data_IF_475485693404
#
_entry.id   IF_475485693404
#
_cell.length_a   1.000
_cell.length_b   1.000
_cell.length_c   1.000
_cell.angle_alpha   90.00
_cell.angle_beta   90.00
_cell.angle_gamma   90.00
#
_symmetry.space_group_name_H-M   'P 1'
#
loop_
_entity.id
_entity.type
_entity.pdbx_description
1 polymer ?
#
# COMPACT_ATOMS: atom_id res chain seq x y z
N UNK A 1 0.87 -19.67 14.57
CA UNK A 1 -0.16 -18.36 14.02
C UNK A 1 0.29 -17.79 13.16
N UNK A 2 -1.08 -17.36 12.31
CA UNK A 2 -0.86 -16.96 10.66
C UNK A 2 0.18 -15.69 10.80
N UNK A 3 0.84 -15.76 9.24
CA UNK A 3 1.66 -14.75 9.18
C UNK A 3 1.08 -13.89 7.90
N UNK A 4 1.85 -12.79 7.70
CA UNK A 4 1.41 -12.41 6.33
C UNK A 4 2.67 -11.25 6.14
N UNK A 5 2.61 -11.31 4.68
CA UNK A 5 3.87 -10.34 4.08
C UNK A 5 2.85 -9.48 2.97
N UNK A 6 2.46 -8.31 3.36
CA UNK A 6 2.14 -6.96 2.40
C UNK A 6 3.04 -6.27 1.69
N UNK A 7 3.04 -6.07 0.18
CA UNK A 7 4.00 -5.42 -0.31
C UNK A 7 2.75 -4.00 -0.86
N UNK A 8 3.61 -2.93 -0.90
CA UNK A 8 2.84 -1.89 -1.08
C UNK A 8 3.80 -0.65 -1.93
N UNK A 9 3.10 0.18 -2.97
CA UNK A 9 3.38 0.81 -3.72
C UNK A 9 2.16 2.42 -3.92
N UNK A 10 3.31 3.57 -4.37
CA UNK A 10 2.45 4.47 -4.44
C UNK A 10 3.25 5.38 -5.63
N UNK A 11 2.51 6.20 -6.19
CA UNK A 11 2.77 7.22 -6.99
C UNK A 11 2.05 8.39 -7.40
N UNK A 12 2.80 9.43 -7.66
CA UNK A 12 2.01 11.09 -7.41
C UNK A 12 2.71 11.38 -8.68
N UNK A 13 1.95 12.01 -9.77
CA UNK A 13 2.32 13.59 -10.52
C UNK A 13 2.30 14.52 -10.40
N UNK A 14 2.90 15.35 -9.67
CA UNK A 14 2.82 16.74 -8.76
C UNK A 14 1.90 17.37 -9.72
N UNK A 15 1.71 17.97 -11.18
CA UNK A 15 1.24 18.76 -11.55
C UNK A 15 0.43 17.62 -12.93
N UNK A 16 -0.95 17.90 -12.89
CA UNK A 16 -2.33 18.74 -11.59
C UNK A 16 -2.39 17.82 -10.81
N UNK A 17 -1.30 16.74 -10.44
CA UNK A 17 -1.90 15.94 -8.79
C UNK A 17 -2.61 14.42 -9.15
N UNK A 18 -2.18 13.82 -10.11
CA UNK A 18 -3.11 12.10 -9.89
C UNK A 18 -2.22 11.61 -9.48
N UNK A 19 -2.24 10.66 -8.74
CA UNK A 19 -1.66 9.63 -8.34
C UNK A 19 -2.59 8.47 -8.10
N UNK A 20 -1.69 7.31 -8.09
CA UNK A 20 -2.40 5.90 -7.81
C UNK A 20 -1.57 5.17 -6.78
N UNK A 21 -1.88 4.15 -6.57
CA UNK A 21 -1.57 3.00 -5.27
C UNK A 21 -1.65 1.62 -5.63
N UNK A 22 -0.95 0.81 -4.73
CA UNK A 22 -1.55 -0.69 -4.94
C UNK A 22 -0.96 -1.44 -4.03
N UNK A 23 -1.41 -2.44 -3.45
CA UNK A 23 -1.10 -3.48 -2.32
C UNK A 23 -1.27 -4.38 -3.07
N UNK A 24 -0.27 -5.15 -1.98
CA UNK A 24 -0.57 -7.18 -2.65
C UNK A 24 -0.42 -7.60 -1.26
N UNK A 25 -1.26 -8.61 -0.68
CA UNK A 25 -0.68 -9.48 0.78
C UNK A 25 -0.79 -11.54 0.13
N UNK A 26 0.17 -11.39 0.88
CA UNK A 26 -0.08 -12.83 0.91
C UNK A 26 0.18 -13.73 1.94
N UNK A 27 -0.86 -14.77 2.34
CA UNK A 27 -0.31 -15.65 3.72
C UNK A 27 0.85 -16.54 3.73
N UNK A 28 2.14 -16.27 5.11
CA UNK A 28 2.93 -16.82 4.77
C UNK A 28 2.90 -18.42 4.53
N UNK A 29 3.63 -19.34 3.63
CA UNK A 29 3.56 -20.31 3.73
C UNK A 29 2.49 -21.11 3.35
N UNK A 30 1.22 -20.39 2.50
CA UNK A 30 0.14 -21.09 2.14
C UNK A 30 0.48 -20.80 0.37
N UNK A 31 -0.24 -21.18 -0.40
CA UNK A 31 -0.12 -21.56 -2.02
C UNK A 31 -1.38 -21.17 -2.44
N UNK A 32 -1.62 -20.58 -3.55
CA UNK A 32 -2.54 -20.61 -4.72
C UNK A 32 -3.45 -19.14 -4.30
N UNK A 33 -4.92 -19.63 -4.95
CA UNK A 33 -5.71 -18.21 -5.23
C UNK A 33 -6.12 -17.49 -4.00
N UNK A 34 -6.64 -18.95 -2.76
CA UNK A 34 -6.85 -17.75 -1.85
C UNK A 34 -5.85 -17.07 -0.61
N UNK A 35 -4.72 -17.61 -1.22
CA UNK A 35 -3.42 -17.46 -0.27
C UNK A 35 -2.83 -15.65 -0.49
N UNK A 36 -3.17 -15.27 -1.96
CA UNK A 36 -2.80 -13.86 -2.13
C UNK A 36 -4.25 -13.24 -2.75
N UNK A 37 -4.23 -11.92 -1.88
CA UNK A 37 -5.55 -11.21 -2.16
C UNK A 37 -4.33 -9.43 -2.68
N UNK A 38 -4.91 -8.78 -3.38
CA UNK A 38 -4.33 -7.50 -3.44
C UNK A 38 -5.60 -6.51 -4.28
N UNK A 39 -5.42 -5.44 -4.64
CA UNK A 39 -6.15 -4.08 -4.63
C UNK A 39 -4.92 -2.70 -5.28
N UNK A 40 -5.58 -1.93 -6.56
CA UNK A 40 -5.26 -0.88 -6.64
C UNK A 40 -5.88 0.26 -6.86
N UNK A 41 -5.75 1.48 -7.28
CA UNK A 41 -6.44 2.58 -6.92
C UNK A 41 -5.82 3.67 -7.34
N UNK A 42 -6.39 4.95 -7.48
CA UNK A 42 -5.90 6.37 -7.57
C UNK A 42 -7.17 7.25 -7.19
N UNK A 43 -6.70 8.35 -7.50
CA UNK A 43 -7.05 9.58 -7.22
C UNK A 43 -6.58 10.68 -7.87
N UNK A 44 -7.50 12.16 -8.45
CA UNK A 44 -6.95 13.29 -8.75
C UNK A 44 -7.18 14.29 -7.55
N UNK A 45 -6.27 15.11 -7.79
CA UNK A 45 -5.59 16.03 -7.35
C UNK A 45 -5.52 15.65 -5.69
N UNK A 46 -4.46 14.62 -5.49
CA UNK A 46 -3.64 14.21 -4.64
C UNK A 46 -2.03 14.54 -4.93
N UNK A 47 -1.00 14.22 -3.64
CA UNK A 47 -0.61 14.69 -3.23
C UNK A 47 0.61 12.84 -3.21
N UNK A 48 1.94 13.13 -3.27
CA UNK A 48 2.92 11.71 -2.90
C UNK A 48 2.38 11.93 -1.60
N UNK A 49 2.63 12.41 -0.54
CA UNK A 49 2.32 11.60 0.98
C UNK A 49 0.72 11.25 0.72
N UNK A 50 -0.41 11.80 0.32
CA UNK A 50 -1.68 11.63 0.65
C UNK A 50 -1.51 9.55 0.34
N UNK A 51 -1.16 9.71 -1.29
CA UNK A 51 -0.83 8.43 -1.98
C UNK A 51 -0.01 7.32 -1.18
N UNK A 52 1.08 7.69 -0.83
CA UNK A 52 1.61 6.66 0.45
C UNK A 52 0.71 6.25 1.62
N UNK A 53 0.11 7.10 2.41
CA UNK A 53 -0.86 7.26 3.45
C UNK A 53 -2.31 6.23 3.08
N UNK A 54 -2.59 6.49 1.69
CA UNK A 54 -4.02 5.74 0.95
C UNK A 54 -3.67 4.17 0.51
N UNK A 55 -1.87 3.61 0.24
CA UNK A 55 -2.05 2.77 0.25
C UNK A 55 -1.26 1.94 1.41
N UNK A 56 -0.75 2.70 2.44
CA UNK A 56 -0.60 2.02 3.59
C UNK A 56 -2.29 1.36 4.61
N UNK A 57 -3.34 3.15 4.26
CA UNK A 57 -4.43 2.23 5.42
C UNK A 57 -5.32 0.96 4.81
N UNK A 58 -4.92 1.11 3.39
CA UNK A 58 -6.13 0.17 2.26
C UNK A 58 -4.91 -1.17 2.51
N UNK A 59 -3.31 -0.98 2.72
CA UNK A 59 -3.37 -2.35 3.09
C UNK A 59 -3.22 -3.10 4.13
N UNK A 60 -3.74 -2.28 5.43
CA UNK A 60 -3.52 -2.46 6.55
C UNK A 60 -5.04 -2.95 7.09
N UNK A 61 -6.37 -2.56 6.09
CA UNK A 61 -7.75 -2.70 5.75
C UNK A 61 -8.11 -4.06 5.56
N UNK A 62 -7.27 -4.72 4.59
CA UNK A 62 -7.52 -5.25 3.88
C UNK A 62 -7.19 -6.92 4.53
N UNK A 63 -6.35 -6.64 5.95
CA UNK A 63 -6.46 -7.17 6.99
C UNK A 63 -7.24 -7.79 7.82
N UNK A 64 -8.20 -6.93 7.80
CA UNK A 64 -9.08 -6.68 8.99
C UNK A 64 -9.96 -8.27 8.85
N UNK A 65 -9.78 -9.21 8.23
CA UNK A 65 -10.28 -10.43 8.44
C UNK A 65 -9.44 -11.44 9.11
N UNK A 66 -8.13 -10.98 9.69
CA UNK A 66 -6.87 -11.73 10.68
C UNK A 66 -7.06 -11.27 12.00
N UNK A 67 -6.66 -11.92 12.82
CA UNK A 67 -6.80 -11.67 14.83
C UNK A 67 -5.31 -10.46 14.44
N UNK A 68 -5.54 -9.40 15.21
CA UNK A 68 -4.61 -8.12 15.54
C UNK A 68 -2.87 -9.04 15.80
N UNK A 69 -3.23 -9.90 16.45
CA UNK A 69 -1.89 -10.30 16.70
C UNK A 69 -1.19 -11.44 15.46
N UNK A 70 -2.21 -11.42 14.64
CA UNK A 70 -1.03 -11.77 13.30
C UNK A 70 0.28 -11.24 12.59
N UNK A 71 1.50 -11.88 12.22
CA UNK A 71 2.53 -11.06 12.62
C UNK A 71 2.43 -10.84 11.01
N UNK A 72 2.45 -9.33 10.57
CA UNK A 72 2.68 -8.61 9.43
C UNK A 72 3.81 -8.00 9.10
N UNK A 73 4.46 -8.83 7.52
CA UNK A 73 5.68 -7.78 7.18
C UNK A 73 5.35 -6.99 6.06
N UNK A 74 5.39 -5.23 6.37
CA UNK A 74 4.71 -4.53 5.48
C UNK A 74 5.97 -3.91 4.70
N UNK A 75 6.18 -4.55 3.35
CA UNK A 75 7.23 -4.11 2.50
C UNK A 75 6.56 -2.40 1.45
N UNK A 76 7.24 -1.63 1.67
CA UNK A 76 7.01 -0.51 1.11
C UNK A 76 7.80 0.13 -0.06
N UNK A 77 7.66 1.14 -0.94
CA UNK A 77 8.62 1.34 -2.12
C UNK A 77 8.70 2.88 -1.66
N UNK A 78 7.97 3.88 -0.88
CA UNK A 78 8.16 4.97 -0.56
C UNK A 78 9.57 5.28 1.09
N UNK A 79 10.44 5.36 0.37
CA UNK A 79 11.76 5.51 1.34
C UNK A 79 11.44 6.20 2.68
N UNK A 80 10.67 7.04 2.53
CA UNK A 80 10.50 7.88 3.33
C UNK A 80 9.31 7.64 4.75
N UNK A 81 8.63 6.75 4.08
CA UNK A 81 7.33 6.24 4.67
C UNK A 81 7.24 5.92 6.47
N UNK A 82 8.72 5.22 6.96
CA UNK A 82 8.76 4.68 7.79
C UNK A 82 8.83 6.32 8.85
N UNK A 83 10.30 6.61 8.25
CA UNK A 83 10.50 8.53 8.94
C UNK A 83 9.22 9.09 9.34
N UNK A 84 8.11 9.19 8.43
CA UNK A 84 7.21 9.94 8.53
C UNK A 84 6.24 9.60 9.49
N UNK A 85 6.37 8.62 9.79
CA UNK A 85 4.63 8.02 10.71
C UNK A 85 5.46 7.78 11.84
N UNK A 86 6.83 8.28 12.25
CA UNK A 86 7.16 8.54 13.16
C UNK A 86 7.38 10.17 14.09
N UNK A 87 7.67 10.86 12.96
CA UNK A 87 7.63 12.35 12.72
C UNK A 87 6.49 13.01 13.06
N UNK A 88 6.31 13.54 14.49
CA UNK A 88 4.97 14.66 15.01
C UNK A 88 5.20 15.64 14.05
N UNK A 89 5.79 16.10 13.52
CA UNK A 89 6.24 17.28 12.44
C UNK A 89 6.47 17.06 11.29
N UNK A 90 6.32 15.51 10.86
CA UNK A 90 6.80 15.24 9.44
C UNK A 90 6.21 16.02 8.59
N UNK A 91 7.01 15.71 7.20
CA UNK A 91 6.43 16.59 6.10
C UNK A 91 4.98 15.78 6.06
N UNK A 92 4.87 14.54 6.27
CA UNK A 92 3.09 14.04 5.83
C UNK A 92 2.34 14.17 7.06
N UNK A 93 2.62 14.65 8.00
CA UNK A 93 2.13 15.21 9.58
C UNK A 93 1.83 16.90 9.04
N UNK A 94 2.40 17.34 8.45
CA UNK A 94 1.91 18.70 7.34
C UNK A 94 0.93 18.56 6.78
N UNK A 95 1.48 17.84 5.49
CA UNK A 95 0.53 18.13 4.54
C UNK A 95 -0.81 17.54 4.62
N UNK A 96 -0.55 16.41 5.29
CA UNK A 96 -1.74 15.52 5.15
C UNK A 96 -1.92 14.81 6.48
N UNK A 97 -2.51 15.73 7.63
CA UNK A 97 -2.77 15.59 9.23
C UNK A 97 -3.83 14.38 9.41
N UNK A 98 -4.82 14.33 8.50
CA UNK A 98 -5.85 13.40 9.06
C UNK A 98 -5.40 12.30 8.56
N UNK A 99 -4.72 12.05 7.59
CA UNK A 99 -4.53 10.51 7.30
C UNK A 99 -3.43 10.42 7.39
N UNK A 100 -2.28 11.13 7.96
CA UNK A 100 -1.56 10.96 8.59
C UNK A 100 -1.77 10.01 10.10
N UNK A 101 -2.98 10.64 10.54
CA UNK A 101 -3.20 10.48 12.13
C UNK A 101 -3.75 9.00 11.80
N UNK A 102 -4.88 8.47 11.11
CA UNK A 102 -5.40 7.57 10.59
C UNK A 102 -4.40 6.34 10.37
N UNK A 103 -3.27 6.43 9.80
CA UNK A 103 -2.50 5.77 9.38
C UNK A 103 -1.73 5.21 10.88
N UNK A 104 -1.11 5.97 11.09
CA UNK A 104 -0.30 5.91 12.79
C UNK A 104 -1.52 4.84 13.94
N UNK A 105 -2.52 5.31 13.14
CA UNK A 105 -3.63 4.58 14.55
C UNK A 105 -3.96 2.94 13.93
N UNK A 106 -4.02 3.20 12.80
CA UNK A 106 -3.61 1.64 11.84
C UNK A 106 -2.77 0.69 12.07
N UNK A 107 -1.47 1.44 11.97
CA UNK A 107 -0.36 0.74 12.51
C UNK A 107 -0.03 0.02 13.81
N UNK A 108 -0.67 1.16 14.55
CA UNK A 108 -0.72 0.69 16.36
C UNK A 108 -1.71 -0.32 16.50
N UNK A 109 -2.66 -0.28 15.74
CA UNK A 109 -3.54 -1.52 15.68
C UNK A 109 -3.03 -3.32 15.51
N UNK A 110 -2.14 -3.28 15.07
CA UNK A 110 -1.06 -4.41 14.99
C UNK A 110 0.21 -4.23 15.96
N UNK A 111 0.19 -4.66 16.73
CA UNK A 111 1.13 -5.16 17.75
C UNK A 111 2.21 -6.11 17.25
N UNK A 112 1.98 -6.14 16.32
CA UNK A 112 3.35 -7.49 15.82
C UNK A 112 3.23 -7.04 13.97
N UNK A 113 3.88 -5.59 13.99
CA UNK A 113 3.94 -5.45 12.72
C UNK A 113 5.69 -5.24 12.37
N UNK A 114 6.13 -5.51 11.15
CA UNK A 114 7.43 -4.95 10.63
C UNK A 114 7.47 -4.19 9.54
N UNK A 115 7.89 -3.09 9.33
CA UNK A 115 8.35 -2.14 8.45
C UNK A 115 9.51 -2.54 8.21
N UNK A 116 9.74 -3.08 6.51
CA UNK A 116 10.80 -2.87 5.74
C UNK A 116 10.66 -2.40 4.62
N UNK A 117 11.31 -1.19 4.36
CA UNK A 117 11.63 -0.78 2.87
C UNK A 117 11.69 -2.33 1.98
N UNK A 118 11.31 -1.72 0.58
CA UNK A 118 11.46 -2.53 -0.78
C UNK A 118 12.73 -2.08 -1.17
N UNK A 119 13.34 -2.59 -2.17
CA UNK A 119 14.11 -2.15 -3.43
C UNK A 119 13.11 -2.05 -4.49
N UNK A 120 13.50 -0.97 -5.08
CA UNK A 120 12.95 -0.72 -6.91
C UNK A 120 13.42 -1.69 -7.51
N UNK A 121 14.74 -2.32 -7.43
CA UNK A 121 15.03 -3.34 -8.41
C UNK A 121 14.41 -5.00 -7.89
N UNK A 122 13.18 -5.18 -7.05
CA UNK A 122 12.80 -6.51 -6.60
C UNK A 122 11.37 -6.28 -7.70
N UNK A 123 11.54 -7.86 -8.25
CA UNK A 123 10.31 -8.18 -9.07
C UNK A 123 8.66 -7.94 -8.52
N UNK A 124 8.44 -8.01 -7.02
CA UNK A 124 7.41 -7.54 -6.69
C UNK A 124 7.12 -6.32 -6.63
N UNK A 125 8.23 -4.90 -6.59
CA UNK A 125 7.83 -3.51 -6.66
C UNK A 125 7.97 -3.35 -8.04
N UNK A 126 8.45 -4.09 -8.93
CA UNK A 126 8.09 -3.55 -10.40
C UNK A 126 6.60 -4.01 -10.98
N UNK A 127 6.13 -5.18 -9.96
CA UNK A 127 4.34 -5.65 -10.03
C UNK A 127 3.73 -4.67 -9.67
N UNK A 128 3.59 -3.95 -8.74
CA UNK A 128 3.04 -3.06 -7.93
C UNK A 128 3.24 -1.52 -8.39
N UNK A 129 4.39 -1.36 -8.73
CA UNK A 129 4.63 0.21 -9.65
C UNK A 129 3.49 0.24 -10.90
N UNK A 130 3.51 -1.07 -11.54
CA UNK A 130 2.68 -1.41 -12.79
C UNK A 130 1.13 -1.29 -12.33
N UNK A 131 0.67 -1.48 -11.28
CA UNK A 131 -0.58 -1.55 -10.85
C UNK A 131 -1.10 0.30 -10.09
N UNK A 132 -0.25 0.47 -9.45
CA UNK A 132 -0.23 1.74 -8.89
C UNK A 132 -0.26 2.81 -10.44
N UNK A 133 0.37 2.26 -11.31
CA UNK A 133 0.41 3.44 -12.93
C UNK A 133 -0.99 3.35 -13.82
N UNK A 134 -1.54 1.61 -13.28
CA UNK A 134 -2.69 1.52 -14.01
C UNK A 134 -3.51 2.83 -13.46
N UNK A 135 -3.38 2.33 -12.11
CA UNK A 135 -4.22 3.65 -11.02
C UNK A 135 -4.29 4.86 -11.47
N UNK A 136 -3.50 5.42 -11.27
CA UNK A 136 -2.99 6.73 -11.75
C UNK A 136 -3.87 7.44 -13.05
N UNK A 137 -3.56 6.24 -14.24
CA UNK A 137 -4.13 6.87 -15.38
C UNK A 137 -5.33 6.20 -15.73
N UNK A 138 -5.71 5.70 -14.52
CA UNK A 138 -7.56 5.26 -14.67
C UNK A 138 -7.69 7.01 -13.52
N UNK A 139 -7.07 7.04 -13.21
CA UNK A 139 -7.76 8.00 -11.80
C UNK A 139 -7.54 9.67 -12.87
N UNK A 140 -6.85 9.75 -13.60
CA UNK A 140 -6.66 10.41 -14.51
C UNK A 140 -7.70 10.52 -15.66
N UNK A 141 -8.39 9.51 -16.14
CA UNK A 141 -9.33 9.53 -16.93
C UNK A 141 -10.59 9.07 -16.47
N UNK A 142 -10.87 8.67 -15.54
CA UNK A 142 -11.80 8.14 -14.58
C UNK A 142 -12.49 8.98 -13.53
N UNK A 143 -11.71 9.97 -13.12
CA UNK A 143 -11.42 10.13 -11.62
C UNK A 143 -11.41 8.77 -10.67
N UNK A 144 -11.65 9.20 -9.44
CA UNK A 144 -11.00 8.15 -8.34
C UNK A 144 -11.68 6.74 -8.52
N UNK A 145 -10.53 5.68 -7.73
CA UNK A 145 -11.55 4.42 -8.13
C UNK A 145 -10.27 3.55 -7.19
N UNK A 146 -11.43 2.03 -7.30
CA UNK A 146 -10.55 1.59 -6.33
C UNK A 146 -11.09 0.11 -7.48
N UNK A 147 -10.15 -0.75 -7.25
CA UNK A 147 -10.72 -2.21 -7.44
C UNK A 147 -9.56 -3.42 -7.09
N UNK A 148 -10.09 -4.61 -6.88
CA UNK A 148 -9.76 -5.81 -6.58
C UNK A 148 -8.71 -6.33 -8.01
N UNK A 149 -7.44 -6.55 -7.35
CA UNK A 149 -6.25 -7.10 -8.57
C UNK A 149 -7.01 -8.43 -9.06
N UNK A 150 -7.14 -8.49 -10.34
CA UNK A 150 -7.71 -9.58 -11.08
C UNK A 150 -7.09 -11.08 -10.74
N UNK A 151 -7.96 -12.08 -10.15
CA UNK A 151 -6.83 -13.45 -9.34
C UNK A 151 -5.75 -13.63 -10.58
N UNK A 152 -6.23 -13.91 -11.95
CA UNK A 152 -5.32 -14.38 -13.06
C UNK A 152 -3.97 -13.48 -13.23
N UNK A 153 -3.86 -11.69 -12.79
CA UNK A 153 -2.70 -11.34 -12.41
C UNK A 153 -2.18 -11.66 -11.23
N UNK A 154 -2.83 -12.14 -9.58
CA UNK A 154 -2.33 -12.01 -8.61
C UNK A 154 -1.94 -13.47 -8.86
N UNK A 155 -1.95 -14.77 -9.40
CA UNK A 155 -1.05 -15.50 -9.77
C UNK A 155 0.19 -15.21 -10.42
N UNK A 156 0.45 -14.21 -11.29
CA UNK A 156 1.95 -13.81 -11.61
C UNK A 156 2.53 -12.90 -10.74
N UNK A 157 2.46 -12.81 -9.32
CA UNK A 157 2.83 -11.95 -8.46
C UNK A 157 4.41 -12.56 -8.45
N UNK A 158 5.49 -12.19 -8.06
CA UNK A 158 6.35 -12.82 -7.89
C UNK A 158 6.44 -13.51 -6.36
N UNK A 159 7.25 -14.62 -6.19
CA UNK A 159 7.23 -15.76 -5.52
C UNK A 159 8.06 -15.25 -4.63
#
# INVERSE_FOLDING_TARGET
>A
MASVTVWIASLCRADPGYGGWAYVRKMDGETGAAAIKGAAGGERRTSGAKMSLTALTEALESLADLPAEARVTLRFLDPDLAGQLVATDGAYATAEPEAWAAARAAVASRPVLDLVPSSPGEATSGFLSAWAEFGLDTAKSRGSFKAAIPKPNLMKFPA
#
